data_IF_196802322642
#
_entry.id   IF_196802322642
#
_cell.length_a   1.000
_cell.length_b   1.000
_cell.length_c   1.000
_cell.angle_alpha   90.00
_cell.angle_beta   90.00
_cell.angle_gamma   90.00
#
_symmetry.space_group_name_H-M   'P 1'
#
loop_
_entity.id
_entity.type
_entity.pdbx_description
1 polymer ?
#
# COMPACT_ATOMS: atom_id res chain seq x y z
N UNK A 1 53.70 4.62 -8.05
CA UNK A 1 52.72 3.85 -8.29
C UNK A 1 51.23 4.19 -8.60
N UNK A 2 50.70 5.36 -9.34
CA UNK A 2 49.29 5.92 -9.64
C UNK A 2 48.37 4.46 -9.44
N UNK A 3 47.43 4.14 -8.47
CA UNK A 3 46.37 3.32 -8.56
C UNK A 3 45.21 3.97 -10.04
N UNK A 4 45.60 3.34 -11.39
CA UNK A 4 44.41 3.59 -12.07
C UNK A 4 43.34 3.17 -11.83
N UNK A 5 42.24 3.90 -11.00
CA UNK A 5 41.03 3.93 -10.43
C UNK A 5 40.24 3.65 -12.14
N UNK A 6 39.81 2.22 -12.49
CA UNK A 6 39.06 2.18 -13.61
C UNK A 6 38.00 2.82 -12.69
N UNK A 7 37.45 4.17 -13.06
CA UNK A 7 36.55 4.91 -12.49
C UNK A 7 35.30 3.94 -13.93
N UNK A 8 34.44 3.30 -12.92
CA UNK A 8 33.56 2.43 -13.61
C UNK A 8 31.87 3.81 -14.22
N UNK A 9 31.82 3.80 -15.67
CA UNK A 9 31.16 4.68 -15.83
C UNK A 9 29.34 4.53 -15.12
N UNK A 10 29.62 5.53 -14.17
CA UNK A 10 27.80 5.54 -14.43
C UNK A 10 26.47 5.17 -14.75
N UNK A 11 25.83 4.64 -14.61
CA UNK A 11 24.39 4.46 -15.33
C UNK A 11 23.83 5.73 -15.20
N UNK A 12 23.58 6.41 -14.01
CA UNK A 12 22.60 7.18 -13.67
C UNK A 12 23.40 8.18 -12.59
N UNK A 13 23.13 9.52 -13.10
CA UNK A 13 23.63 10.50 -12.28
C UNK A 13 22.13 11.44 -11.57
N UNK A 14 21.73 11.41 -10.67
CA UNK A 14 20.98 12.45 -9.83
C UNK A 14 21.59 13.26 -9.26
N UNK A 15 21.34 14.99 -9.50
CA UNK A 15 22.01 15.83 -9.55
C UNK A 15 20.65 16.95 -8.27
N UNK A 16 21.35 17.72 -7.23
CA UNK A 16 20.19 19.10 -6.84
C UNK A 16 19.13 17.47 -6.00
N UNK A 17 19.26 16.85 -5.30
CA UNK A 17 17.82 16.37 -5.15
C UNK A 17 17.95 16.29 -3.77
N UNK A 18 16.58 16.33 -3.22
CA UNK A 18 16.08 16.81 -2.20
C UNK A 18 15.84 15.78 -1.53
N UNK A 19 15.98 15.02 -0.05
CA UNK A 19 16.07 13.58 0.45
C UNK A 19 14.60 13.78 1.40
N UNK A 20 13.93 12.85 2.32
CA UNK A 20 12.98 13.42 2.68
C UNK A 20 12.98 13.37 3.95
N UNK A 21 14.54 13.43 4.31
CA UNK A 21 15.25 13.82 5.59
C UNK A 21 15.57 15.64 5.26
N UNK A 22 15.39 16.05 4.26
CA UNK A 22 16.07 17.09 3.96
C UNK A 22 17.08 17.73 3.62
N UNK A 23 18.28 16.71 3.22
CA UNK A 23 19.70 16.44 2.61
C UNK A 23 19.64 16.56 1.45
N UNK A 24 20.23 17.71 1.06
CA UNK A 24 20.66 17.88 -0.53
C UNK A 24 21.96 17.41 -0.67
N UNK A 25 21.17 16.40 -1.81
CA UNK A 25 22.41 15.21 -2.20
C UNK A 25 22.42 15.44 -3.46
N UNK A 26 23.46 14.64 -4.14
CA UNK A 26 23.39 13.75 -5.51
C UNK A 26 23.80 12.38 -5.00
N UNK A 27 22.71 11.52 -6.45
CA UNK A 27 22.65 10.16 -6.18
C UNK A 27 23.54 9.60 -7.02
N UNK A 28 24.24 8.41 -7.44
CA UNK A 28 24.83 7.97 -8.45
C UNK A 28 24.57 6.58 -8.38
N UNK A 29 24.18 6.13 -9.99
CA UNK A 29 23.47 4.43 -9.65
C UNK A 29 24.69 3.63 -10.96
N UNK A 30 24.90 2.65 -10.39
CA UNK A 30 25.75 1.44 -11.05
C UNK A 30 24.77 0.79 -10.99
N UNK A 31 24.87 -0.46 -12.12
CA UNK A 31 23.95 -1.77 -11.76
C UNK A 31 23.15 -2.21 -11.26
N UNK A 32 22.00 -1.14 -11.53
CA UNK A 32 20.72 -0.65 -10.88
C UNK A 32 20.66 -0.19 -9.55
N UNK A 33 21.59 -0.70 -8.74
CA UNK A 33 21.68 0.11 -7.30
C UNK A 33 22.34 1.22 -7.25
N UNK A 34 21.79 1.90 -6.10
CA UNK A 34 22.79 3.03 -5.34
C UNK A 34 24.04 2.72 -5.19
N UNK A 35 25.16 3.29 -6.13
CA UNK A 35 26.58 3.27 -5.45
C UNK A 35 27.18 4.26 -4.60
N UNK A 36 26.20 5.24 -4.55
CA UNK A 36 26.89 6.33 -3.65
C UNK A 36 25.94 7.81 -3.63
N UNK A 37 25.46 8.70 -2.54
CA UNK A 37 24.23 9.65 -1.91
C UNK A 37 26.00 10.50 -1.09
N UNK A 38 26.25 11.78 -1.77
CA UNK A 38 26.70 12.50 -1.37
C UNK A 38 26.31 13.96 -2.02
N UNK A 39 27.09 15.16 -0.83
CA UNK A 39 26.67 16.40 -1.15
C UNK A 39 26.93 17.01 -2.67
N UNK A 40 27.66 16.33 -3.01
CA UNK A 40 28.07 16.38 -4.33
C UNK A 40 28.88 15.71 -5.49
N UNK A 41 28.56 14.88 -6.48
CA UNK A 41 29.28 13.83 -6.82
C UNK A 41 29.64 14.02 -8.44
N UNK A 42 31.19 14.64 -8.75
CA UNK A 42 32.02 14.64 -9.47
C UNK A 42 32.16 13.61 -10.46
N UNK A 43 31.22 13.24 -11.13
CA UNK A 43 31.30 11.41 -12.47
C UNK A 43 30.93 11.53 -13.57
N UNK A 44 31.33 11.21 -14.26
CA UNK A 44 30.76 10.73 -16.07
C UNK A 44 29.46 9.51 -15.53
N UNK A 45 28.43 9.75 -15.89
CA UNK A 45 27.01 8.93 -16.32
C UNK A 45 26.71 9.08 -17.60
N UNK A 46 26.10 8.02 -17.74
CA UNK A 46 25.54 7.65 -19.20
C UNK A 46 24.08 8.74 -19.27
N UNK A 47 23.21 8.73 -18.58
CA UNK A 47 22.53 9.66 -18.05
C UNK A 47 22.35 10.47 -16.87
N UNK A 48 21.82 11.89 -16.81
CA UNK A 48 21.42 12.70 -15.94
C UNK A 48 20.30 13.27 -15.52
N UNK A 49 19.68 13.09 -14.75
CA UNK A 49 18.79 13.75 -14.15
C UNK A 49 18.68 15.15 -13.48
N UNK A 50 18.50 16.51 -13.85
CA UNK A 50 18.61 17.29 -12.53
C UNK A 50 17.09 17.48 -11.93
N UNK A 51 17.22 17.10 -10.59
CA UNK A 51 16.11 17.39 -10.04
C UNK A 51 15.80 18.46 -9.25
N UNK A 52 16.72 19.38 -9.44
CA UNK A 52 16.31 21.22 -9.59
C UNK A 52 15.58 21.24 -8.19
N UNK A 53 16.32 20.52 -7.16
CA UNK A 53 16.05 20.80 -5.62
C UNK A 53 14.71 20.11 -5.07
N UNK A 54 14.16 19.16 -6.23
CA UNK A 54 12.82 18.48 -5.67
C UNK A 54 13.10 17.19 -5.19
N UNK A 55 12.00 16.84 -4.05
CA UNK A 55 11.59 15.86 -3.54
C UNK A 55 12.30 14.54 -4.46
N UNK A 56 13.08 13.68 -4.22
CA UNK A 56 13.63 12.43 -4.43
C UNK A 56 13.37 11.56 -3.40
N UNK A 57 12.20 10.24 -3.38
CA UNK A 57 11.26 9.43 -2.73
C UNK A 57 11.67 8.35 -3.19
N UNK A 58 12.28 7.32 -2.11
CA UNK A 58 11.63 5.56 -2.12
C UNK A 58 9.96 5.75 -3.44
N UNK A 59 10.28 4.81 -4.00
CA UNK A 59 8.92 4.63 -4.61
C UNK A 59 7.92 4.45 -3.69
N UNK A 60 6.59 4.67 -3.65
CA UNK A 60 5.08 4.50 -3.49
C UNK A 60 4.94 2.86 -2.87
N UNK A 61 4.16 2.83 -1.85
CA UNK A 61 3.88 1.38 -2.02
C UNK A 61 2.69 0.86 -1.45
N UNK A 62 1.84 -0.02 -1.93
CA UNK A 62 0.42 -0.33 -1.56
C UNK A 62 0.58 -1.32 -1.22
N UNK A 63 -0.05 -1.48 0.59
CA UNK A 63 -0.32 -2.47 1.45
C UNK A 63 -0.46 -3.49 1.49
N UNK A 64 -1.89 -3.27 0.48
CA UNK A 64 -3.35 -3.46 1.07
C UNK A 64 -4.45 -3.54 -0.32
N UNK A 65 -4.55 -4.44 -1.26
CA UNK A 65 -5.07 -4.01 -2.80
C UNK A 65 -6.08 -5.75 -2.89
N UNK A 66 -7.12 -4.83 -4.37
CA UNK A 66 -7.52 -6.21 -4.57
C UNK A 66 -7.45 -6.12 -6.50
N UNK A 67 -6.13 -6.65 -6.71
CA UNK A 67 -5.89 -6.27 -8.29
C UNK A 67 -6.78 -7.32 -9.05
N UNK A 68 -7.03 -8.52 -8.67
CA UNK A 68 -8.15 -9.48 -8.83
C UNK A 68 -9.51 -8.73 -9.34
N UNK A 69 -10.54 -7.77 -8.56
CA UNK A 69 -11.17 -6.85 -8.39
C UNK A 69 -11.67 -5.58 -9.37
N UNK A 70 -10.11 -4.79 -9.40
CA UNK A 70 -9.84 -3.33 -9.97
C UNK A 70 -10.27 -3.50 -11.68
N UNK A 71 -10.32 -2.28 -11.86
CA UNK A 71 -11.42 -1.98 -12.98
C UNK A 71 -12.40 -2.60 -13.57
N UNK A 72 -13.29 -3.16 -12.57
CA UNK A 72 -14.68 -4.07 -13.04
C UNK A 72 -15.57 -3.14 -12.81
N UNK A 73 -15.47 -2.04 -12.52
CA UNK A 73 -16.96 -0.89 -12.07
C UNK A 73 -17.99 -0.91 -12.71
N UNK A 74 -19.39 -1.20 -12.06
CA UNK A 74 -20.08 -1.59 -13.37
C UNK A 74 -20.74 -2.93 -13.48
N UNK A 75 -19.42 -4.20 -13.26
CA UNK A 75 -19.78 -5.32 -13.87
C UNK A 75 -19.75 -6.01 -12.81
N UNK A 76 -20.95 -7.57 -12.70
CA UNK A 76 -22.04 -7.04 -14.01
C UNK A 76 -22.83 -5.84 -13.77
N UNK A 77 -22.97 -5.28 -12.64
CA UNK A 77 -23.84 -3.89 -12.32
C UNK A 77 -23.53 -2.85 -11.72
N UNK A 78 -23.97 -1.92 -11.43
CA UNK A 78 -23.58 -1.02 -10.34
C UNK A 78 -23.85 -1.65 -8.62
N UNK A 79 -23.00 -1.54 -7.85
CA UNK A 79 -23.50 -1.27 -6.52
C UNK A 79 -24.06 -0.33 -5.99
N UNK A 80 -25.66 -0.58 -5.75
CA UNK A 80 -26.50 0.70 -5.30
C UNK A 80 -26.97 1.24 -3.91
N UNK A 81 -26.31 0.51 -3.25
CA UNK A 81 -26.47 0.74 -1.76
C UNK A 81 -24.97 1.33 -1.14
N UNK A 82 -24.18 1.28 -1.96
CA UNK A 82 -23.06 1.61 -1.72
C UNK A 82 -22.23 0.68 -0.49
N UNK A 83 -22.87 -0.43 0.17
CA UNK A 83 -22.36 -0.92 1.41
C UNK A 83 -21.44 -1.97 0.53
N UNK A 84 -20.51 -2.89 1.94
CA UNK A 84 -19.47 -3.77 1.82
C UNK A 84 -20.53 -4.95 1.35
N UNK A 85 -21.38 -5.43 1.98
CA UNK A 85 -22.17 -6.37 1.25
C UNK A 85 -22.83 -6.49 0.25
N UNK A 86 -23.24 -5.70 -0.82
CA UNK A 86 -23.64 -5.98 -1.59
C UNK A 86 -22.66 -5.78 -2.74
N UNK A 87 -21.31 -4.97 -2.20
CA UNK A 87 -19.99 -4.80 -2.79
C UNK A 87 -19.71 -6.63 -3.22
N UNK A 88 -19.18 -7.42 -1.95
CA UNK A 88 -19.44 -9.06 -2.17
C UNK A 88 -20.12 -9.59 -2.98
N UNK A 89 -21.69 -9.41 -3.14
CA UNK A 89 -22.26 -10.07 -3.54
C UNK A 89 -22.40 -9.85 -5.47
N UNK A 90 -22.35 -8.34 -5.45
CA UNK A 90 -21.66 -8.17 -6.58
C UNK A 90 -20.02 -8.81 -7.14
N UNK A 91 -19.60 -9.07 -6.59
CA UNK A 91 -18.24 -9.72 -6.76
C UNK A 91 -18.89 -11.74 -7.26
N UNK A 92 -19.40 -12.11 -5.85
CA UNK A 92 -19.83 -13.70 -6.48
C UNK A 92 -20.73 -13.25 -7.56
N UNK A 93 -21.48 -12.50 -8.09
CA UNK A 93 -21.96 -12.48 -9.46
C UNK A 93 -21.42 -12.28 -10.67
N UNK A 94 -20.30 -11.49 -10.65
CA UNK A 94 -18.83 -11.32 -11.66
C UNK A 94 -17.93 -12.59 -11.62
N UNK A 95 -17.73 -13.19 -10.79
CA UNK A 95 -16.87 -14.29 -10.23
C UNK A 95 -17.07 -14.97 -11.71
N UNK A 96 -18.22 -15.88 -11.93
CA UNK A 96 -18.54 -17.09 -12.58
C UNK A 96 -18.62 -16.25 -14.12
N UNK A 97 -18.48 -14.86 -14.37
CA UNK A 97 -18.04 -14.48 -15.65
C UNK A 97 -16.89 -14.47 -16.10
N UNK A 98 -16.18 -14.27 -14.95
CA UNK A 98 -14.43 -14.41 -15.49
C UNK A 98 -14.02 -15.25 -16.42
N UNK A 99 -12.94 -14.39 -17.22
CA UNK A 99 -12.23 -15.08 -17.97
C UNK A 99 -10.66 -14.86 -17.26
N UNK A 100 -9.45 -15.65 -17.68
CA UNK A 100 -8.20 -15.53 -17.31
C UNK A 100 -7.66 -14.05 -18.08
N UNK A 101 -7.80 -14.04 -19.17
CA UNK A 101 -7.49 -13.16 -20.38
C UNK A 101 -7.98 -11.57 -19.81
N UNK A 102 -9.02 -11.51 -19.61
CA UNK A 102 -9.75 -10.47 -18.92
C UNK A 102 -9.39 -10.03 -17.50
N UNK A 103 -8.93 -10.59 -16.75
CA UNK A 103 -8.24 -10.45 -15.36
C UNK A 103 -7.01 -9.82 -15.18
N UNK A 104 -6.24 -10.47 -16.62
CA UNK A 104 -4.91 -9.91 -16.86
C UNK A 104 -4.87 -8.64 -17.49
N UNK A 105 -5.21 -8.47 -18.63
CA UNK A 105 -5.82 -7.30 -19.32
C UNK A 105 -6.57 -6.18 -18.00
N UNK A 106 -7.10 -6.15 -17.16
CA UNK A 106 -7.47 -4.83 -16.16
C UNK A 106 -6.31 -5.01 -15.40
N UNK A 107 -5.68 -5.74 -14.56
CA UNK A 107 -4.75 -5.93 -13.88
C UNK A 107 -3.41 -5.50 -14.44
N UNK A 108 -3.29 -5.77 -15.46
CA UNK A 108 -1.82 -5.05 -16.29
C UNK A 108 -2.53 -3.50 -16.85
N UNK A 109 -3.76 -2.85 -17.23
CA UNK A 109 -3.97 -1.39 -17.38
C UNK A 109 -3.57 -0.45 -16.24
N UNK A 110 -4.25 -1.90 -14.98
CA UNK A 110 -4.03 -1.11 -13.54
C UNK A 110 -2.36 -0.75 -13.13
N UNK A 111 -1.74 -1.76 -13.36
CA UNK A 111 -0.38 -1.69 -13.10
C UNK A 111 0.21 -0.52 -14.37
N UNK A 112 0.18 -0.09 -15.18
CA UNK A 112 0.51 0.92 -16.38
C UNK A 112 0.46 2.40 -15.14
N UNK A 113 -1.02 2.25 -15.04
CA UNK A 113 -1.57 3.26 -14.31
C UNK A 113 -0.70 3.20 -12.69
N UNK A 114 -0.58 2.42 -11.74
CA UNK A 114 0.27 2.70 -10.47
C UNK A 114 1.58 2.92 -10.57
N UNK A 115 2.13 2.72 -12.20
CA UNK A 115 4.09 3.21 -12.76
C UNK A 115 3.87 4.31 -12.84
N UNK A 116 2.83 4.77 -13.33
CA UNK A 116 2.53 6.69 -13.60
C UNK A 116 2.76 7.27 -12.27
N UNK A 117 1.84 6.97 -11.38
CA UNK A 117 2.33 7.09 -9.97
C UNK A 117 3.18 6.89 -9.17
N UNK A 118 3.91 6.13 -9.34
CA UNK A 118 4.99 5.60 -8.87
C UNK A 118 4.83 4.77 -7.72
N UNK A 119 3.87 3.70 -7.94
CA UNK A 119 3.42 2.81 -6.96
C UNK A 119 4.06 1.53 -7.52
N UNK A 120 5.54 1.13 -6.81
CA UNK A 120 6.19 0.43 -7.85
C UNK A 120 6.42 -0.74 -7.11
N UNK A 121 5.75 -1.37 -5.51
CA UNK A 121 5.36 -2.28 -5.09
C UNK A 121 4.05 -2.38 -4.34
N UNK A 122 3.40 -3.77 -4.34
CA UNK A 122 1.73 -3.61 -4.29
C UNK A 122 1.60 -5.11 -3.58
N UNK A 123 0.82 -4.92 -2.51
CA UNK A 123 0.12 -6.48 -1.70
C UNK A 123 -1.07 -6.76 -2.20
N UNK A 124 -1.19 -7.70 -2.74
CA UNK A 124 -2.55 -7.63 -3.20
C UNK A 124 -3.18 -8.69 -3.18
N UNK A 125 -4.64 -8.62 -2.79
CA UNK A 125 -5.70 -10.27 -1.75
C UNK A 125 -6.06 -10.60 -3.39
N UNK A 126 -5.82 -12.22 -3.59
CA UNK A 126 -6.59 -12.57 -4.65
C UNK A 126 -7.86 -13.77 -4.05
N UNK A 127 -8.90 -13.66 -4.75
CA UNK A 127 -9.60 -14.43 -3.93
C UNK A 127 -9.51 -15.80 -4.36
N UNK A 128 -9.65 -17.10 -3.26
CA UNK A 128 -9.39 -18.42 -3.19
C UNK A 128 -10.54 -19.27 -3.34
N UNK A 129 -11.76 -18.49 -3.41
CA UNK A 129 -13.11 -18.75 -3.33
C UNK A 129 -14.07 -19.21 -4.74
N UNK A 130 -12.89 -19.84 -5.50
CA UNK A 130 -13.19 -20.24 -6.78
C UNK A 130 -12.48 -21.52 -7.01
N UNK A 131 -13.22 -22.40 -7.00
CA UNK A 131 -12.67 -23.70 -7.42
C UNK A 131 -11.54 -23.83 -8.69
N UNK A 132 -11.86 -22.84 -9.70
CA UNK A 132 -11.11 -23.04 -10.82
C UNK A 132 -9.62 -21.76 -10.30
N UNK A 133 -9.54 -21.58 -9.36
CA UNK A 133 -8.44 -20.38 -8.76
C UNK A 133 -8.07 -19.69 -10.41
N UNK A 134 -9.00 -18.89 -11.02
CA UNK A 134 -8.82 -18.39 -12.06
C UNK A 134 -7.88 -16.89 -11.72
N UNK A 135 -8.33 -16.07 -11.39
CA UNK A 135 -7.70 -14.95 -10.27
C UNK A 135 -6.23 -14.97 -9.90
N UNK A 136 -6.27 -16.48 -9.38
CA UNK A 136 -4.82 -16.71 -8.87
C UNK A 136 -3.71 -16.79 -9.66
N UNK A 137 -3.85 -17.79 -10.95
CA UNK A 137 -3.45 -18.24 -11.72
C UNK A 137 -2.82 -16.99 -12.93
N UNK A 138 -4.20 -16.05 -13.19
CA UNK A 138 -4.21 -14.87 -13.75
C UNK A 138 -2.91 -13.64 -12.74
N UNK A 139 -2.91 -13.57 -11.63
CA UNK A 139 -2.42 -12.77 -10.95
C UNK A 139 -1.11 -13.10 -10.57
N UNK A 140 -0.84 -14.69 -10.93
CA UNK A 140 0.68 -14.90 -10.78
C UNK A 140 1.79 -15.11 -12.00
N UNK A 141 0.81 -14.94 -13.07
CA UNK A 141 0.96 -14.21 -14.80
C UNK A 141 1.32 -12.83 -14.77
N UNK A 142 0.41 -12.11 -14.60
CA UNK A 142 0.92 -10.45 -14.60
C UNK A 142 2.13 -10.68 -13.55
N UNK A 143 2.03 -11.37 -12.63
CA UNK A 143 3.19 -10.70 -11.30
C UNK A 143 4.64 -11.02 -12.09
N UNK A 144 5.10 -12.11 -13.48
CA UNK A 144 5.86 -12.65 -13.99
C UNK A 144 6.38 -11.51 -15.14
N UNK A 145 5.27 -11.18 -15.57
CA UNK A 145 5.19 -10.09 -16.49
C UNK A 145 5.72 -8.73 -15.95
N UNK A 146 4.97 -8.01 -14.97
CA UNK A 146 5.59 -6.98 -14.27
C UNK A 146 6.60 -7.04 -13.39
N UNK A 147 7.05 -7.40 -13.03
CA UNK A 147 8.73 -8.34 -12.31
C UNK A 147 9.53 -7.09 -12.47
N UNK A 148 9.55 -6.55 -14.15
CA UNK A 148 10.82 -5.65 -14.24
C UNK A 148 10.30 -4.11 -13.89
N UNK A 149 8.58 -3.48 -13.48
CA UNK A 149 8.39 -2.46 -12.97
C UNK A 149 8.22 -2.40 -11.72
N UNK A 150 7.15 -3.65 -11.16
CA UNK A 150 6.39 -3.55 -10.45
C UNK A 150 6.94 -4.95 -9.23
N UNK A 151 7.26 -4.80 -7.74
CA UNK A 151 7.10 -5.94 -6.72
C UNK A 151 6.11 -6.28 -6.87
N UNK A 152 4.96 -7.30 -7.06
CA UNK A 152 3.58 -7.64 -6.64
C UNK A 152 3.68 -8.71 -5.38
N UNK A 153 3.13 -8.86 -4.83
CA UNK A 153 2.90 -9.99 -3.34
C UNK A 153 1.51 -9.99 -3.35
N UNK A 154 1.59 -11.54 -3.31
CA UNK A 154 0.20 -12.35 -3.09
C UNK A 154 -0.14 -12.81 -2.04
N UNK A 155 -1.77 -12.03 -1.41
CA UNK A 155 -2.24 -12.92 -0.64
C UNK A 155 -3.22 -14.09 -0.76
N UNK A 156 -3.06 -15.45 -0.73
CA UNK A 156 -4.38 -15.84 -0.72
C UNK A 156 -5.70 -15.71 0.14
N UNK A 157 -6.56 -15.44 -0.17
CA UNK A 157 -7.79 -14.80 0.23
C UNK A 157 -9.15 -15.16 0.24
N UNK A 158 -9.45 -15.99 1.33
CA UNK A 158 -10.81 -16.33 1.32
C UNK A 158 -12.00 -15.19 1.49
N UNK A 159 -12.35 -14.46 0.29
CA UNK A 159 -13.34 -13.77 0.21
C UNK A 159 -14.80 -13.89 1.07
N UNK A 160 -15.03 -15.45 0.56
CA UNK A 160 -16.37 -15.73 0.76
C UNK A 160 -16.28 -16.40 2.96
N UNK A 161 -15.51 -16.32 3.35
CA UNK A 161 -15.22 -17.04 4.48
C UNK A 161 -14.28 -18.26 4.60
N UNK A 162 -13.07 -18.61 5.59
CA UNK A 162 -12.59 -19.78 5.63
C UNK A 162 -13.08 -20.80 5.85
N UNK A 163 -13.86 -20.87 6.95
CA UNK A 163 -14.80 -21.79 6.84
C UNK A 163 -16.35 -21.79 5.87
N UNK A 164 -16.96 -20.42 6.16
CA UNK A 164 -18.26 -20.40 5.49
C UNK A 164 -18.24 -20.96 4.01
N UNK A 165 -17.13 -20.89 3.72
CA UNK A 165 -16.56 -21.57 2.29
C UNK A 165 -16.15 -23.00 2.10
N UNK A 166 -17.13 -24.02 2.14
CA UNK A 166 -16.56 -25.36 1.98
C UNK A 166 -15.43 -25.77 1.31
N UNK A 167 -14.55 -24.97 0.52
CA UNK A 167 -13.83 -24.97 -0.61
C UNK A 167 -12.73 -24.41 -0.40
N UNK A 168 -13.42 -23.18 0.62
CA UNK A 168 -11.85 -22.12 0.77
C UNK A 168 -10.39 -22.67 1.38
N UNK A 169 -10.46 -23.58 2.27
CA UNK A 169 -8.95 -24.39 2.80
C UNK A 169 -8.62 -25.02 1.81
N UNK A 170 -8.76 -26.11 0.83
CA UNK A 170 -8.45 -26.63 -0.14
C UNK A 170 -7.96 -25.55 -1.07
N UNK A 171 -8.30 -24.98 -1.53
CA UNK A 171 -8.00 -23.46 -2.54
C UNK A 171 -7.36 -22.93 -1.83
N UNK A 172 -6.83 -22.42 -0.85
CA UNK A 172 -6.34 -21.71 -0.02
C UNK A 172 -4.59 -22.59 -0.27
N UNK A 173 -4.76 -23.74 0.03
CA UNK A 173 -3.36 -24.36 0.62
C UNK A 173 -3.10 -24.53 -1.32
N UNK A 174 -3.63 -25.30 -2.48
CA UNK A 174 -2.94 -25.01 -3.88
C UNK A 174 -3.04 -23.93 -3.87
N UNK A 175 -3.52 -22.56 -3.87
CA UNK A 175 -3.28 -21.31 -4.17
C UNK A 175 -1.55 -21.18 -3.55
N UNK A 176 -1.19 -21.36 -2.20
CA UNK A 176 -0.27 -21.37 -1.93
C UNK A 176 1.04 -22.18 -2.54
N UNK A 177 0.46 -23.25 -2.94
CA UNK A 177 1.28 -24.63 -3.32
C UNK A 177 2.01 -23.97 -5.33
N UNK A 178 1.16 -22.74 -5.49
CA UNK A 178 0.90 -22.57 -6.77
C UNK A 178 2.06 -21.01 -6.32
N UNK A 179 2.38 -21.15 -5.53
CA UNK A 179 3.43 -19.98 -5.03
C UNK A 179 3.00 -18.44 -4.97
N UNK A 180 1.69 -18.65 -3.97
CA UNK A 180 1.21 -17.22 -3.33
C UNK A 180 2.05 -16.98 -2.01
N UNK A 181 2.16 -16.20 -1.80
CA UNK A 181 3.43 -15.33 -0.98
C UNK A 181 2.81 -15.48 0.65
N UNK A 182 1.12 -15.15 0.89
CA UNK A 182 1.17 -14.79 1.86
C UNK A 182 -0.33 -15.61 2.33
N UNK A 183 -0.28 -15.56 3.46
CA UNK A 183 -2.08 -16.52 4.00
C UNK A 183 -2.51 -15.44 4.71
N UNK A 184 -4.18 -15.14 3.93
CA UNK A 184 -4.65 -14.25 4.29
C UNK A 184 -6.44 -14.87 5.10
N UNK A 185 -7.20 -14.09 5.34
CA UNK A 185 -8.54 -14.12 5.99
C UNK A 185 -9.40 -13.23 6.24
N UNK A 186 -10.42 -13.86 6.77
CA UNK A 186 -12.00 -12.65 6.88
C UNK A 186 -12.58 -12.70 8.07
N UNK A 187 -11.87 -13.01 9.44
CA UNK A 187 -12.70 -13.91 10.16
C UNK A 187 -14.10 -13.22 10.92
N UNK A 188 -14.53 -11.79 10.52
CA UNK A 188 -15.54 -10.95 10.78
C UNK A 188 -16.58 -11.32 9.63
N UNK A 189 -15.81 -11.89 8.55
CA UNK A 189 -16.93 -12.53 7.67
C UNK A 189 -17.70 -14.11 8.05
N UNK A 190 -16.92 -14.64 8.87
CA UNK A 190 -17.49 -16.05 9.27
C UNK A 190 -18.62 -15.93 10.18
N UNK A 191 -19.22 -17.14 10.43
CA UNK A 191 -21.00 -17.23 11.04
C UNK A 191 -21.08 -16.67 11.93
N UNK A 192 -20.07 -16.85 13.34
CA UNK A 192 -19.86 -16.60 14.71
C UNK A 192 -18.52 -16.30 15.50
N UNK A 193 -18.24 -15.07 15.55
CA UNK A 193 -17.46 -14.89 16.35
C UNK A 193 -16.18 -16.07 16.52
N UNK A 194 -16.84 -17.21 17.03
CA UNK A 194 -16.06 -18.51 17.46
C UNK A 194 -15.42 -19.28 16.07
N UNK A 195 -16.28 -19.27 15.28
CA UNK A 195 -15.53 -19.65 13.85
C UNK A 195 -14.25 -18.46 13.37
N UNK A 196 -15.00 -17.43 13.41
CA UNK A 196 -13.84 -16.55 13.56
C UNK A 196 -12.66 -16.62 13.58
N UNK A 197 -12.13 -16.66 15.22
CA UNK A 197 -11.57 -17.20 16.25
C UNK A 197 -10.89 -18.62 15.53
N UNK A 198 -11.16 -19.43 15.69
CA UNK A 198 -11.21 -20.77 14.72
C UNK A 198 -10.38 -20.64 13.69
N UNK A 199 -10.76 -19.80 12.36
CA UNK A 199 -10.25 -19.65 11.10
C UNK A 199 -8.75 -19.04 11.66
N UNK A 200 -8.91 -18.26 12.14
CA UNK A 200 -7.75 -16.83 12.57
C UNK A 200 -6.64 -18.07 13.17
N UNK A 201 -6.81 -18.91 14.26
CA UNK A 201 -5.87 -20.12 14.32
C UNK A 201 -5.19 -20.67 13.31
N UNK A 202 -6.13 -21.33 12.70
CA UNK A 202 -5.89 -22.17 11.59
C UNK A 202 -4.97 -21.79 10.41
N UNK A 203 -5.59 -20.23 9.69
CA UNK A 203 -4.70 -19.98 9.18
C UNK A 203 -3.15 -19.27 9.57
N UNK A 204 -2.80 -18.86 10.80
CA UNK A 204 -1.60 -18.12 11.15
C UNK A 204 -0.99 -19.61 11.40
N UNK A 205 -1.12 -20.91 11.81
CA UNK A 205 -0.67 -22.58 11.77
C UNK A 205 -0.23 -22.69 10.41
N UNK A 206 -1.19 -22.70 9.34
CA UNK A 206 -0.50 -22.86 7.96
C UNK A 206 0.42 -21.44 7.81
N UNK A 207 0.13 -20.77 8.05
CA UNK A 207 1.77 -19.65 7.61
C UNK A 207 2.69 -19.95 8.40
N UNK A 208 2.77 -20.16 9.46
CA UNK A 208 3.84 -20.64 10.52
C UNK A 208 4.66 -21.82 10.17
N UNK A 209 3.59 -22.97 9.61
CA UNK A 209 4.18 -24.11 9.05
C UNK A 209 5.14 -23.76 7.40
N UNK A 210 4.62 -23.06 7.13
CA UNK A 210 5.18 -23.16 5.75
C UNK A 210 6.26 -21.38 5.49
N UNK A 211 6.13 -21.16 6.47
CA UNK A 211 7.22 -19.79 7.11
C UNK A 211 6.59 -18.41 5.94
N UNK A 212 5.76 -18.48 6.02
CA UNK A 212 5.06 -17.64 5.57
C UNK A 212 4.27 -16.04 6.27
N UNK A 213 3.98 -15.24 5.55
CA UNK A 213 3.67 -14.22 6.17
C UNK A 213 2.46 -14.41 6.24
N UNK A 214 1.37 -13.01 7.17
CA UNK A 214 0.23 -13.59 7.06
C UNK A 214 -0.69 -11.95 7.20
N UNK A 215 -1.96 -11.98 6.55
CA UNK A 215 -2.43 -10.20 6.21
C UNK A 215 -3.69 -10.86 6.46
N UNK A 216 -4.52 -10.21 7.28
CA UNK A 216 -5.78 -10.47 7.35
C UNK A 216 -6.90 -9.21 7.42
N UNK A 217 -7.97 -9.70 6.15
CA UNK A 217 -8.76 -8.48 6.41
C UNK A 217 -10.01 -8.59 8.07
N UNK A 218 -9.41 -8.04 8.86
CA UNK A 218 -9.32 -7.64 10.45
C UNK A 218 -10.53 -6.62 11.02
N UNK A 219 -11.65 -7.35 10.97
CA UNK A 219 -12.69 -6.54 11.92
C UNK A 219 -13.02 -5.17 11.46
N UNK A 220 -13.35 -5.09 10.24
CA UNK A 220 -13.34 -4.28 8.98
C UNK A 220 -15.17 -4.59 9.21
N UNK A 221 -15.29 -3.50 10.20
CA UNK A 221 -16.98 -3.39 10.46
C UNK A 221 -16.66 -2.47 11.42
N UNK A 222 -18.22 -2.17 11.84
CA UNK A 222 -18.79 -0.82 12.66
C UNK A 222 -19.08 -1.45 14.16
N UNK A 223 -19.12 -2.87 14.55
CA UNK A 223 -19.31 -3.46 15.52
C UNK A 223 -17.86 -3.59 16.95
N UNK A 224 -18.10 -2.76 17.45
CA UNK A 224 -17.42 -2.84 18.56
C UNK A 224 -16.62 -4.41 19.14
N UNK A 225 -17.72 -5.04 19.20
CA UNK A 225 -17.88 -6.61 20.04
C UNK A 225 -17.42 -7.49 18.43
N UNK A 226 -16.62 -7.09 17.58
CA UNK A 226 -15.53 -7.56 16.60
C UNK A 226 -14.27 -7.53 16.84
N UNK A 227 -13.92 -8.16 17.67
CA UNK A 227 -12.12 -8.33 18.21
C UNK A 227 -11.42 -9.46 17.95
N UNK A 228 -11.70 -10.03 16.66
CA UNK A 228 -10.20 -11.37 15.86
C UNK A 228 -9.26 -10.66 15.52
N UNK A 229 -8.94 -9.39 15.95
CA UNK A 229 -7.66 -8.32 15.97
C UNK A 229 -6.81 -9.04 17.72
N UNK A 230 -7.31 -9.21 18.50
CA UNK A 230 -7.15 -9.89 20.06
C UNK A 230 -6.64 -11.71 19.83
N UNK A 231 -7.73 -12.17 18.66
CA UNK A 231 -7.25 -13.50 18.01
C UNK A 231 -5.91 -13.30 17.14
N UNK A 232 -5.74 -12.70 16.61
CA UNK A 232 -4.51 -12.52 15.72
C UNK A 232 -2.75 -11.98 16.32
N UNK A 233 -3.55 -11.13 16.96
CA UNK A 233 -2.33 -10.99 18.55
C UNK A 233 -1.78 -12.22 19.08
N UNK A 234 -2.86 -13.05 19.73
CA UNK A 234 -2.31 -14.26 20.53
C UNK A 234 -1.81 -15.40 19.62
N UNK A 235 -2.30 -15.54 18.31
CA UNK A 235 -1.84 -16.34 17.77
C UNK A 235 -0.29 -16.08 16.94
N UNK A 236 -0.20 -14.81 16.67
CA UNK A 236 1.10 -14.75 16.65
C UNK A 236 2.62 -14.39 17.16
N UNK A 237 1.92 -14.26 19.16
CA UNK A 237 2.32 -14.56 20.26
C UNK A 237 2.98 -16.10 20.35
N UNK A 238 1.55 -16.67 20.19
CA UNK A 238 1.31 -18.24 20.44
C UNK A 238 2.69 -18.90 19.17
N UNK A 239 2.67 -18.46 18.05
CA UNK A 239 3.77 -19.42 16.84
C UNK A 239 5.00 -18.59 16.58
N UNK A 240 5.58 -17.56 17.52
CA UNK A 240 6.46 -16.66 17.27
C UNK A 240 6.51 -16.09 15.88
N UNK A 241 5.76 -15.07 15.40
CA UNK A 241 5.19 -14.86 13.93
C UNK A 241 5.54 -13.11 14.76
N UNK A 242 5.81 -12.56 15.73
CA UNK A 242 5.92 -11.59 15.79
C UNK A 242 6.84 -10.18 14.76
N UNK A 243 6.01 -9.63 14.22
CA UNK A 243 6.40 -9.08 13.04
C UNK A 243 6.12 -9.65 11.08
N UNK A 244 5.51 -10.68 11.27
CA UNK A 244 5.39 -11.26 10.23
C UNK A 244 3.99 -11.21 9.67
N UNK A 245 2.40 -10.64 10.80
CA UNK A 245 1.50 -10.74 10.74
C UNK A 245 1.02 -8.96 10.53
N UNK A 246 -0.01 -9.20 9.73
CA UNK A 246 -0.74 -7.81 9.40
C UNK A 246 -2.48 -8.01 9.46
N UNK A 247 -2.80 -7.00 10.65
CA UNK A 247 -4.00 -6.57 11.04
C UNK A 247 -4.45 -5.38 9.95
N UNK A 248 -5.18 -5.49 8.53
CA UNK A 248 -5.76 -4.93 8.09
C UNK A 248 -7.04 -4.30 8.16
N UNK A 249 -7.93 -3.01 8.29
CA UNK A 249 -8.53 -2.31 8.45
C UNK A 249 -8.83 -1.97 10.25
N UNK A 250 -8.88 -2.78 10.80
CA UNK A 250 -9.06 -2.83 11.78
C UNK A 250 -10.39 -1.60 12.50
N UNK A 251 -11.21 -1.94 11.44
CA UNK A 251 -12.47 -0.64 11.47
C UNK A 251 -13.29 -0.55 13.03
N UNK A 252 -13.15 -1.91 13.30
CA UNK A 252 -14.25 -1.84 14.63
C UNK A 252 -13.66 -1.46 15.48
N UNK A 253 -11.92 -1.07 16.02
CA UNK A 253 -11.13 -0.31 16.85
C UNK A 253 -11.83 1.12 17.43
N UNK A 254 -12.34 1.63 16.30
CA UNK A 254 -12.65 2.93 16.55
C UNK A 254 -13.80 2.97 17.41
N UNK A 255 -14.96 2.04 17.18
CA UNK A 255 -16.20 1.70 18.33
C UNK A 255 -16.21 1.67 19.61
N UNK A 256 -14.94 0.54 19.52
CA UNK A 256 -14.52 0.08 21.11
C UNK A 256 -13.97 0.83 22.70
N UNK A 257 -14.51 0.64 23.39
CA UNK A 257 -14.58 1.64 24.61
C UNK A 257 -12.42 1.72 24.62
N UNK A 258 -12.73 2.74 24.87
CA UNK A 258 -11.20 3.06 25.48
C UNK A 258 -10.42 2.31 26.54
N UNK A 259 -10.68 1.87 27.19
CA UNK A 259 -10.32 0.99 28.52
C UNK A 259 -9.59 -0.26 27.73
N UNK A 260 -10.70 -0.84 26.90
CA UNK A 260 -10.38 -2.41 26.00
C UNK A 260 -9.19 -2.03 25.08
N UNK A 261 -9.49 -0.92 24.39
CA UNK A 261 -8.64 -0.52 22.95
C UNK A 261 -7.38 -0.27 23.45
N UNK A 262 -6.82 0.44 24.83
CA UNK A 262 -5.84 0.94 25.38
C UNK A 262 -4.98 -0.16 25.50
N UNK A 263 -5.59 -1.37 26.21
CA UNK A 263 -5.25 -2.74 26.60
C UNK A 263 -4.58 -3.80 25.25
N UNK A 264 -5.55 -3.59 24.26
CA UNK A 264 -5.45 -4.26 23.01
C UNK A 264 -4.48 -3.51 22.47
N UNK A 265 -4.14 -2.64 22.43
CA UNK A 265 -2.78 -1.71 21.70
C UNK A 265 -1.70 -2.04 22.04
N UNK A 266 -1.29 -2.25 23.77
CA UNK A 266 -0.55 -2.55 24.08
C UNK A 266 -0.14 -4.01 23.92
N UNK A 267 -1.04 -4.83 23.55
CA UNK A 267 -0.66 -6.20 23.09
C UNK A 267 -0.36 -6.43 21.88
N UNK A 268 -0.74 -5.85 21.00
CA UNK A 268 -0.39 -5.71 19.44
C UNK A 268 1.00 -5.02 19.11
N UNK A 269 1.44 -3.77 20.26
CA UNK A 269 2.54 -3.51 20.52
C UNK A 269 3.78 -4.91 20.77
N UNK A 270 3.50 -5.39 21.80
CA UNK A 270 3.90 -6.59 22.00
C UNK A 270 4.24 -7.36 20.89
N UNK A 271 3.15 -7.79 20.54
CA UNK A 271 2.98 -8.89 18.90
C UNK A 271 4.19 -8.21 17.98
N UNK A 272 4.18 -6.95 18.06
CA UNK A 272 4.94 -6.67 16.85
C UNK A 272 3.98 -6.81 15.40
N UNK A 273 2.47 -6.72 16.13
CA UNK A 273 1.54 -7.19 14.86
C UNK A 273 1.71 -5.34 13.82
N UNK A 274 2.00 -5.44 12.53
CA UNK A 274 1.81 -4.36 11.62
C UNK A 274 -0.04 -3.95 11.46
N UNK A 275 -0.32 -2.56 11.36
CA UNK A 275 -1.62 -2.26 10.86
C UNK A 275 -1.78 -1.32 9.84
N UNK A 276 -2.32 -2.02 8.75
CA UNK A 276 -2.84 -1.38 7.39
C UNK A 276 -4.68 -1.15 7.87
N UNK A 277 -4.72 0.24 8.01
CA UNK A 277 -5.96 0.70 7.54
C UNK A 277 -6.07 1.09 5.83
N UNK A 278 -7.05 1.09 5.64
CA UNK A 278 -7.29 1.26 4.01
C UNK A 278 -7.97 2.89 4.21
N UNK A 279 -7.55 4.32 3.79
CA UNK A 279 -8.40 5.18 4.55
C UNK A 279 -9.49 5.78 3.79
N UNK A 280 -9.52 5.60 2.28
CA UNK A 280 -10.41 5.37 1.27
C UNK A 280 -11.71 4.92 1.24
N UNK A 281 -11.27 3.41 1.44
CA UNK A 281 -12.30 2.52 1.78
C UNK A 281 -13.35 2.23 2.69
N UNK A 282 -12.48 2.81 3.97
CA UNK A 282 -12.85 2.54 5.16
C UNK A 282 -14.22 3.73 5.40
N UNK A 283 -14.01 4.94 4.97
CA UNK A 283 -14.63 5.92 5.12
C UNK A 283 -15.97 6.18 4.18
N UNK A 284 -15.74 5.44 3.40
CA UNK A 284 -16.69 4.99 2.11
C UNK A 284 -17.71 3.79 2.52
N UNK A 285 -17.20 3.09 3.50
CA UNK A 285 -18.05 1.94 3.73
C UNK A 285 -18.79 1.65 4.75
N UNK A 286 -17.75 2.15 6.29
CA UNK A 286 -18.37 2.00 7.40
C UNK A 286 -18.97 2.97 7.80
N UNK A 287 -19.79 3.39 8.90
CA UNK A 287 -21.07 4.59 9.60
C UNK A 287 -22.08 4.24 8.49
N UNK A 288 -22.64 3.22 7.84
CA UNK A 288 -23.73 3.10 6.57
C UNK A 288 -24.86 2.61 7.38
N UNK A 289 -24.88 2.86 8.70
CA UNK A 289 -26.12 2.54 9.73
C UNK A 289 -26.07 3.29 10.69
N UNK A 290 -25.54 4.46 10.75
CA UNK A 290 -25.24 5.80 11.53
C UNK A 290 -26.49 6.58 11.03
N UNK A 291 -26.97 7.31 11.59
CA UNK A 291 -27.66 8.31 11.64
C UNK A 291 -27.17 9.46 11.52
N UNK A 292 -27.37 10.62 12.38
CA UNK A 292 -26.39 11.79 12.87
C UNK A 292 -25.99 11.99 13.87
N UNK A 293 -24.69 11.75 14.57
CA UNK A 293 -23.34 12.40 13.81
C UNK A 293 -22.52 10.34 13.20
N UNK A 294 -22.53 10.81 11.92
CA UNK A 294 -22.18 9.57 11.63
C UNK A 294 -20.53 9.71 11.90
N UNK A 295 -20.51 8.20 12.82
CA UNK A 295 -18.41 7.73 12.68
C UNK A 295 -17.49 7.89 11.60
N UNK A 296 -16.57 8.02 11.96
CA UNK A 296 -15.33 8.72 10.87
C UNK A 296 -14.78 6.81 9.78
N UNK A 297 -15.18 5.84 10.33
CA UNK A 297 -15.23 4.39 9.77
C UNK A 297 -13.71 4.07 9.94
N UNK A 298 -12.45 4.88 10.30
CA UNK A 298 -11.29 4.58 10.59
C UNK A 298 -10.43 4.21 12.09
N UNK A 299 -9.94 3.40 11.90
CA UNK A 299 -9.07 2.84 12.90
C UNK A 299 -8.31 3.68 13.73
N UNK A 300 -7.64 3.41 14.71
CA UNK A 300 -6.85 4.73 15.94
C UNK A 300 -5.89 4.49 15.43
N UNK A 301 -5.74 5.04 14.57
CA UNK A 301 -4.33 5.81 13.81
C UNK A 301 -3.36 5.95 14.33
N UNK A 302 -3.42 7.24 15.48
CA UNK A 302 -2.88 8.21 16.16
C UNK A 302 -2.38 7.22 17.57
N UNK A 303 -3.46 6.43 18.41
CA UNK A 303 -3.17 5.71 19.49
C UNK A 303 -2.04 4.46 19.01
N UNK A 304 -2.08 4.12 17.59
CA UNK A 304 -1.59 2.90 17.19
C UNK A 304 0.14 3.24 16.95
N UNK A 305 0.04 4.63 15.85
CA UNK A 305 1.32 5.28 16.00
C UNK A 305 1.97 5.37 17.09
N UNK A 306 1.62 5.73 18.44
CA UNK A 306 2.18 6.66 19.51
C UNK A 306 2.46 5.35 20.30
N UNK A 307 2.15 4.28 20.38
CA UNK A 307 2.54 2.86 20.77
C UNK A 307 3.27 1.82 19.88
N UNK A 308 4.34 2.64 19.11
CA UNK A 308 4.83 2.25 18.25
C UNK A 308 4.55 0.78 16.98
N UNK A 309 3.68 1.04 16.47
CA UNK A 309 3.17 -0.21 15.96
C UNK A 309 3.11 0.59 14.36
N UNK A 310 4.02 -0.42 13.52
CA UNK A 310 4.01 0.11 12.51
C UNK A 310 3.09 0.29 11.35
N UNK A 311 2.00 1.16 11.48
CA UNK A 311 1.04 1.59 10.63
C UNK A 311 1.37 2.20 9.15
N UNK A 312 0.92 1.49 7.87
CA UNK A 312 0.63 1.82 6.73
C UNK A 312 -0.69 2.03 6.03
N UNK A 313 -1.04 2.66 4.83
CA UNK A 313 -2.20 2.88 4.37
C UNK A 313 -2.01 2.07 3.41
N UNK A 314 -3.23 1.38 2.79
CA UNK A 314 -3.85 0.82 1.22
C UNK A 314 -4.15 1.98 0.91
N UNK A 315 -4.45 1.36 -0.29
CA UNK A 315 -5.48 2.20 -1.53
C UNK A 315 -6.78 1.11 -1.54
N UNK A 316 -6.63 0.02 -0.99
CA UNK A 316 -7.88 -1.08 -1.31
C UNK A 316 -8.22 -1.63 -2.31
N UNK A 317 -9.05 -0.69 -2.93
CA UNK A 317 -10.03 -0.64 -4.22
C UNK A 317 -9.74 0.45 -5.36
N UNK A 318 -9.88 -0.06 -6.30
CA UNK A 318 -9.77 1.05 -7.71
C UNK A 318 -10.84 0.81 -8.95
N UNK A 319 -11.90 1.42 -8.90
CA UNK A 319 -13.01 1.36 -9.54
C UNK A 319 -13.33 -0.15 -9.95
N UNK A 320 -13.86 -0.81 -8.72
CA UNK A 320 -14.23 -1.81 -8.17
C UNK A 320 -15.79 -2.47 -7.88
N UNK A 321 -16.43 -3.47 -7.21
CA UNK A 321 -17.52 -3.22 -6.79
C UNK A 321 -17.63 -2.73 -5.58
N UNK A 322 -17.05 -2.33 -4.92
CA UNK A 322 -17.04 -1.23 -3.56
C UNK A 322 -16.11 -0.16 -3.23
N UNK A 323 -15.61 0.06 -5.00
CA UNK A 323 -15.00 1.82 -4.47
C UNK A 323 -14.88 2.27 -6.30
N UNK A 324 -15.75 2.95 -6.56
CA UNK A 324 -16.23 3.53 -8.25
C UNK A 324 -15.00 4.90 -8.08
N UNK A 325 -13.94 4.97 -7.60
CA UNK A 325 -13.10 6.19 -7.77
C UNK A 325 -11.57 5.91 -7.78
N UNK A 326 -10.63 6.22 -7.56
CA UNK A 326 -9.26 6.00 -7.51
C UNK A 326 -8.80 5.57 -8.76
N UNK A 327 -6.59 5.77 -8.62
CA UNK A 327 -6.28 5.75 -9.55
C UNK A 327 -4.88 5.42 -9.45
N UNK A 328 -4.89 4.80 -7.82
CA UNK A 328 -3.67 3.70 -7.77
C UNK A 328 -2.65 5.35 -6.71
N UNK A 329 -2.68 6.43 -6.71
CA UNK A 329 -2.24 7.63 -6.43
C UNK A 329 -2.47 7.28 -4.55
N UNK A 330 -0.89 7.06 -3.92
CA UNK A 330 -0.93 6.06 -2.53
C UNK A 330 -0.89 7.65 -1.96
N UNK A 331 -0.44 9.45 -2.87
CA UNK A 331 -0.66 10.31 -1.52
C UNK A 331 -1.72 10.51 -1.22
N UNK A 332 -2.79 9.84 -2.55
CA UNK A 332 -4.12 10.50 -1.99
C UNK A 332 -4.67 9.60 -1.02
N UNK A 333 -4.44 7.93 -0.92
CA UNK A 333 -4.39 7.78 0.32
C UNK A 333 -3.86 8.20 1.47
N UNK A 334 -2.75 8.75 1.80
CA UNK A 334 -2.08 9.25 2.61
C UNK A 334 -3.02 11.02 3.15
N UNK A 335 -3.04 11.27 2.30
CA UNK A 335 -3.82 12.54 2.56
C UNK A 335 -5.59 12.46 2.86
N UNK A 336 -5.82 10.89 2.84
CA UNK A 336 -7.23 10.61 3.02
C UNK A 336 -6.84 10.46 4.86
N UNK A 337 -5.96 9.67 5.03
CA UNK A 337 -5.76 9.09 6.11
C UNK A 337 -5.14 10.30 7.16
N UNK A 338 -4.35 11.13 6.45
CA UNK A 338 -3.95 12.45 7.58
C UNK A 338 -5.44 12.99 7.80
N UNK A 339 -6.41 13.26 7.20
CA UNK A 339 -7.16 14.28 7.28
C UNK A 339 -8.59 13.22 8.40
N UNK A 340 -8.65 12.27 7.79
CA UNK A 340 -9.34 11.35 8.99
C UNK A 340 -9.06 11.07 10.16
N UNK A 341 -7.43 10.78 10.40
CA UNK A 341 -7.23 10.60 11.34
C UNK A 341 -6.94 12.22 12.19
N UNK A 342 -6.66 13.06 11.82
CA UNK A 342 -6.58 14.50 12.61
C UNK A 342 -5.23 14.66 12.78
N UNK A 343 -4.30 14.21 11.85
CA UNK A 343 -2.86 14.38 12.08
C UNK A 343 -2.35 15.91 11.29
N UNK A 344 -2.42 16.93 12.43
CA UNK A 344 -2.24 18.01 11.45
C UNK A 344 -1.36 18.64 12.20
N UNK A 345 -0.02 17.79 12.90
CA UNK A 345 1.11 18.43 13.42
C UNK A 345 1.64 18.16 12.13
N UNK A 346 3.07 18.55 12.22
CA UNK A 346 4.01 18.89 11.33
C UNK A 346 4.79 17.42 11.65
N UNK A 347 5.04 16.91 12.51
CA UNK A 347 5.56 15.57 12.72
C UNK A 347 4.74 14.43 12.29
N UNK A 348 3.25 14.47 12.35
CA UNK A 348 2.14 13.87 11.95
C UNK A 348 2.04 13.48 10.46
N UNK A 349 1.99 14.84 9.77
CA UNK A 349 1.99 15.20 8.40
C UNK A 349 3.53 14.06 7.51
N UNK A 350 4.23 14.70 8.51
CA UNK A 350 5.34 14.02 7.93
C UNK A 350 5.56 12.23 7.78
N UNK A 351 4.95 11.78 9.05
CA UNK A 351 4.90 10.38 9.11
C UNK A 351 3.74 9.44 8.11
N UNK A 352 2.81 10.76 7.74
CA UNK A 352 1.61 10.22 6.76
C UNK A 352 2.26 10.11 5.09
N UNK A 353 3.81 11.04 5.19
CA UNK A 353 4.52 10.00 3.80
C UNK A 353 5.10 8.56 4.05
N UNK A 354 5.25 8.43 5.56
CA UNK A 354 6.12 7.56 5.46
C UNK A 354 4.90 6.13 5.52
N UNK A 355 3.98 6.49 5.86
CA UNK A 355 2.87 5.36 5.96
C UNK A 355 2.67 4.82 4.55
N UNK A 356 2.76 5.64 3.41
CA UNK A 356 3.06 4.46 2.00
C UNK A 356 4.36 4.77 1.19
N UNK A 357 4.95 4.73 1.74
CA UNK A 357 6.65 4.66 1.29
C UNK A 357 7.60 3.76 2.63
N UNK A 358 7.92 4.27 3.58
CA UNK A 358 8.98 3.41 4.66
C UNK A 358 8.48 2.21 5.36
N UNK A 359 6.89 2.28 6.07
CA UNK A 359 6.46 2.01 6.73
C UNK A 359 5.22 0.64 5.99
N UNK A 360 5.42 0.55 4.82
CA UNK A 360 4.72 -0.69 4.05
C UNK A 360 5.80 -1.39 3.38
N UNK A 361 7.18 -0.90 3.41
CA UNK A 361 8.45 -2.01 3.23
C UNK A 361 8.87 -2.55 3.50
N UNK A 362 8.67 -2.33 5.32
CA UNK A 362 8.80 -3.28 6.64
C UNK A 362 7.99 -4.72 6.56
N UNK A 363 6.74 -3.79 6.44
CA UNK A 363 5.36 -4.73 6.47
C UNK A 363 5.33 -6.00 5.16
N UNK A 364 5.60 -5.44 4.42
CA UNK A 364 5.91 -6.78 2.87
C UNK A 364 7.36 -6.78 3.02
N UNK A 365 8.43 -6.45 3.84
CA UNK A 365 9.94 -7.31 4.22
C UNK A 365 10.40 -7.17 2.72
N UNK A 366 10.20 -6.02 1.93
CA UNK A 366 10.74 -5.60 1.20
C UNK A 366 13.07 -5.65 0.87
N UNK A 367 13.01 -6.08 0.40
CA UNK A 367 14.62 -6.16 0.82
C UNK A 367 15.25 -4.96 -0.24
N UNK A 368 16.37 -4.48 0.13
CA UNK A 368 16.89 -3.13 -0.76
C UNK A 368 16.40 -1.66 -0.84
N UNK A 369 15.31 -1.52 -0.43
CA UNK A 369 14.03 -0.32 -0.03
C UNK A 369 14.74 0.49 0.50
N UNK A 370 14.70 1.37 0.25
CA UNK A 370 15.11 3.18 0.17
C UNK A 370 16.65 3.95 -0.35
N UNK A 371 16.83 4.77 0.26
CA UNK A 371 17.80 6.03 -0.77
C UNK A 371 19.05 5.52 -0.44
N UNK A 372 19.89 4.72 0.36
CA UNK A 372 20.77 5.21 0.59
C UNK A 372 21.90 3.78 -0.23
N UNK A 373 23.04 3.57 0.05
CA UNK A 373 24.45 3.10 -0.55
C UNK A 373 24.12 2.00 -0.61
N UNK A 374 23.71 0.95 -1.78
CA UNK A 374 23.73 -0.18 -1.49
C UNK A 374 22.19 -0.97 -1.94
N UNK A 375 20.99 -0.27 -1.66
CA UNK A 375 19.53 0.25 -2.52
C UNK A 375 19.26 -0.44 -3.73
N UNK A 376 18.31 -0.81 -3.87
CA UNK A 376 17.69 -0.96 -5.23
C UNK A 376 18.07 0.58 -5.62
N UNK A 377 17.71 1.19 -7.13
CA UNK A 377 17.87 2.20 -7.85
C UNK A 377 16.47 2.36 -8.37
N UNK A 378 15.51 2.59 -7.21
CA UNK A 378 14.08 2.51 -7.49
C UNK A 378 13.76 3.87 -6.36
N UNK A 379 13.27 4.99 -7.57
CA UNK A 379 12.86 6.36 -6.86
C UNK A 379 12.11 6.99 -7.64
N UNK A 380 11.27 8.07 -6.51
CA UNK A 380 10.01 9.00 -7.44
C UNK A 380 11.13 10.45 -7.25
N UNK A 381 10.88 11.35 -8.72
CA UNK A 381 11.23 12.41 -8.20
C UNK A 381 9.83 13.17 -8.38
N UNK A 382 9.30 13.57 -7.30
CA UNK A 382 8.46 14.87 -6.82
C UNK A 382 8.05 16.14 -7.18
N UNK A 383 7.27 16.98 -8.01
CA UNK A 383 7.51 18.34 -8.11
C UNK A 383 6.83 18.99 -6.56
N UNK A 384 7.70 18.91 -5.04
CA UNK A 384 7.17 19.07 -4.10
C UNK A 384 9.04 19.18 -3.81
N UNK A 385 9.30 20.36 -2.50
CA UNK A 385 9.96 20.45 -1.72
C UNK A 385 10.73 19.34 -0.40
N UNK A 386 9.50 19.03 -0.17
CA UNK A 386 9.54 18.17 1.23
C UNK A 386 8.51 16.96 1.22
N UNK A 387 8.29 15.94 2.23
CA UNK A 387 7.47 15.22 2.18
C UNK A 387 6.17 15.76 2.18
N UNK A 388 5.77 16.57 3.35
CA UNK A 388 4.27 17.72 3.75
C UNK A 388 3.93 17.88 2.39
N UNK A 389 4.66 19.02 1.47
CA UNK A 389 4.78 19.43 0.38
C UNK A 389 3.78 18.44 -0.71
N UNK A 390 4.60 17.01 -0.99
CA UNK A 390 4.23 16.05 -1.52
C UNK A 390 3.27 15.85 -1.59
N UNK A 391 2.49 15.17 -0.26
CA UNK A 391 0.89 15.31 0.47
C UNK A 391 0.14 16.42 0.18
N UNK A 392 0.50 17.79 0.62
CA UNK A 392 -0.64 19.34 0.30
C UNK A 392 -0.91 19.00 -1.09
N UNK A 393 0.37 18.77 -2.27
CA UNK A 393 0.01 19.39 -3.79
C UNK A 393 -0.47 18.02 -4.49
N UNK A 394 -0.77 16.82 -3.84
CA UNK A 394 -0.43 15.18 -4.21
C UNK A 394 0.65 15.92 -5.56
N UNK A 395 1.45 15.73 -5.06
CA UNK A 395 2.87 16.00 -5.98
C UNK A 395 2.97 15.01 -6.93
N UNK A 396 3.41 15.96 -8.80
CA UNK A 396 3.35 15.26 -9.59
C UNK A 396 4.26 14.43 -9.50
N UNK A 397 4.54 13.49 -10.69
CA UNK A 397 5.59 12.52 -10.41
C UNK A 397 6.78 13.04 -11.75
N UNK A 398 7.31 13.50 -11.69
CA UNK A 398 8.36 13.82 -12.69
C UNK A 398 9.03 13.09 -13.87
N UNK A 399 9.48 12.22 -12.60
CA UNK A 399 10.22 10.73 -12.85
C UNK A 399 10.03 10.01 -12.21
N UNK A 400 10.07 8.72 -12.59
CA UNK A 400 9.51 7.33 -11.91
C UNK A 400 10.96 6.47 -12.43
N UNK A 401 11.94 6.07 -11.36
CA UNK A 401 13.23 5.14 -11.59
C UNK A 401 12.77 3.75 -10.70
N UNK A 402 13.02 2.54 -11.97
CA UNK A 402 13.41 1.49 -11.52
C UNK A 402 14.31 0.66 -12.11
N UNK A 403 15.55 0.45 -11.48
CA UNK A 403 16.70 -0.42 -11.35
C UNK A 403 17.25 0.83 -12.18
N UNK A 404 17.44 2.12 -11.82
CA UNK A 404 18.08 3.06 -12.58
C UNK A 404 17.84 3.21 -13.82
N UNK A 405 16.53 3.22 -14.34
CA UNK A 405 15.76 3.64 -15.40
C UNK A 405 14.95 4.17 -15.40
N UNK A 406 14.49 5.27 -16.05
CA UNK A 406 13.35 6.08 -15.98
C UNK A 406 12.48 5.17 -16.65
N UNK A 407 11.23 4.61 -16.29
CA UNK A 407 10.19 3.96 -16.52
C UNK A 407 8.39 4.50 -17.04
N UNK A 408 8.66 5.95 -16.30
CA UNK A 408 7.80 7.21 -16.49
C UNK A 408 8.32 8.34 -16.20
N UNK A 409 7.78 9.27 -16.96
CA UNK A 409 7.47 10.63 -16.56
C UNK A 409 6.43 11.85 -17.10
N UNK A 410 6.45 12.53 -16.39
CA UNK A 410 5.55 13.75 -16.62
C UNK A 410 6.31 15.27 -16.20
N UNK A 411 5.19 15.88 -17.65
CA UNK A 411 5.87 17.52 -17.26
C UNK A 411 6.02 17.84 -16.08
N UNK A 412 6.67 19.12 -15.50
CA UNK A 412 6.11 19.75 -14.35
C UNK A 412 4.93 20.36 -14.72
N UNK A 413 3.78 20.57 -13.66
CA UNK A 413 2.71 21.28 -14.03
C UNK A 413 2.65 22.80 -13.33
N UNK A 414 3.01 23.55 -14.54
CA UNK A 414 2.99 25.27 -14.05
C UNK A 414 1.99 25.51 -14.61
N UNK A 415 1.16 26.11 -14.32
CA UNK A 415 -0.09 27.38 -14.43
C UNK A 415 0.49 28.58 -15.29
N UNK A 416 -0.08 28.76 -16.23
CA UNK A 416 -0.07 30.44 -16.93
C UNK A 416 -0.87 30.96 -16.31
N UNK A 417 -0.65 32.17 -15.93
CA UNK A 417 -1.41 33.70 -15.60
C UNK A 417 -1.53 34.75 -16.82
N UNK A 418 -2.80 34.81 -16.78
CA UNK A 418 -3.58 35.80 -17.52
C UNK A 418 -3.94 37.17 -16.90
N UNK A 419 -3.25 37.91 -16.01
CA UNK A 419 -3.92 38.83 -15.01
C UNK A 419 -2.42 39.81 -15.26
N UNK A 420 -3.31 41.18 -15.04
CA UNK A 420 -2.44 42.31 -15.00
C UNK A 420 -1.89 42.61 -14.12
N UNK A 421 -0.52 43.05 -13.77
CA UNK A 421 0.72 43.32 -12.55
C UNK A 421 0.47 42.26 -11.39
N UNK A 422 0.21 40.63 -12.54
CA UNK A 422 0.81 39.69 -11.08
C UNK A 422 1.85 38.70 -11.56
N UNK A 423 1.99 37.47 -11.93
CA UNK A 423 3.19 36.74 -11.94
C UNK A 423 2.62 35.91 -13.38
N UNK A 424 3.68 35.41 -14.16
CA UNK A 424 2.91 35.27 -15.48
C UNK A 424 2.82 33.82 -15.70
N UNK A 425 3.05 33.11 -14.83
CA UNK A 425 3.40 31.45 -14.09
C UNK A 425 3.02 31.43 -12.93
N UNK A 426 2.27 29.72 -12.33
CA UNK A 426 2.28 29.80 -11.00
C UNK A 426 3.12 28.20 -10.67
N UNK A 427 4.00 27.87 -9.94
CA UNK A 427 4.00 26.49 -9.57
C UNK A 427 3.39 26.45 -7.91
N UNK A 428 2.83 25.31 -8.38
CA UNK A 428 2.33 25.28 -6.33
C UNK A 428 3.54 24.90 -5.53
N UNK A 429 4.83 24.23 -5.79
CA UNK A 429 5.86 24.15 -5.49
C UNK A 429 7.04 24.83 -4.86
N UNK A 430 6.43 26.37 -5.11
CA UNK A 430 7.20 27.56 -4.67
C UNK A 430 6.51 28.46 -3.47
N UNK A 431 5.33 28.05 -3.18
CA UNK A 431 4.24 28.34 -2.46
C UNK A 431 5.00 27.39 -0.84
N UNK A 432 6.11 26.36 -0.83
CA UNK A 432 6.10 26.09 0.12
C UNK A 432 6.62 27.02 1.49
N UNK A 433 5.48 27.00 2.48
CA UNK A 433 6.32 27.22 4.05
C UNK A 433 7.53 27.09 4.56
N UNK A 434 9.22 27.99 4.86
CA UNK A 434 9.70 27.43 5.39
C UNK A 434 9.68 27.23 6.70
N UNK A 435 9.90 25.86 6.16
CA UNK A 435 9.08 25.06 7.64
C UNK A 435 10.33 24.61 8.38
#
# INVERSE_FOLDING_TARGET
>A
MSENKVHSMIDLLVKNATLPDGRKVDIAVAGGRIAEVAASIEAQAREIIDAKGYLVSPPFIDAHFHMDATLSLGMPRFNQSGTLLEGIRLWGELKPLLTHEAVIERAMRYCDLAVSQGLLAIRTHVDVCDDRLLCVEALLEVRKRIKPYIDLQLVAFPQDGFYRDPTAKKNLLRALDLGVDVVGGIPHGERTMADGAASMKELCEIAAERGLLVDIHCDETDDPLSRHVESLVYETQRLGMQGRAVGSHLTSMHSMDNYYASKLIGLMAEARLHATPNPLINITLQGRHDTYPKRRGMTRVPELRAAGINVSFGHDCVMDPWYPMGQGDMLEAASMGFHVGLMTTPEAMRWAFDAVTVNPAKALHLEGYGLEKGCKADFVVLQAKNPVEALRLKANRLKVVKGGRVIAESPERVSALHLDGRPGTVNGADYAPKI
#
